data_IF_016386285761
#
_entry.id   IF_016386285761
#
_cell.length_a   1.000
_cell.length_b   1.000
_cell.length_c   1.000
_cell.angle_alpha   90.00
_cell.angle_beta   90.00
_cell.angle_gamma   90.00
#
_symmetry.space_group_name_H-M   'P 1'
#
loop_
_entity.id
_entity.type
_entity.pdbx_description
1 polymer ?
#
# COMPACT_ATOMS: atom_id res chain seq x y z
N UNK A 1 11.91 -8.81 -26.34
CA UNK A 1 13.01 -10.14 -26.02
C UNK A 1 13.91 -9.69 -24.67
N UNK A 2 13.84 -10.70 -24.13
CA UNK A 2 14.41 -10.33 -22.92
C UNK A 2 13.72 -11.81 -21.86
N UNK A 3 14.27 -12.78 -22.48
CA UNK A 3 13.64 -14.12 -21.74
C UNK A 3 14.33 -14.07 -20.29
N UNK A 4 14.06 -13.73 -19.36
CA UNK A 4 14.85 -14.34 -18.13
C UNK A 4 14.47 -15.92 -17.94
N UNK A 5 15.90 -16.52 -17.65
CA UNK A 5 16.02 -17.78 -17.76
C UNK A 5 15.76 -18.55 -16.22
N UNK A 6 15.08 -19.24 -16.22
CA UNK A 6 14.58 -19.84 -14.84
C UNK A 6 14.45 -20.93 -14.89
N UNK A 7 15.76 -21.68 -14.86
CA UNK A 7 15.94 -23.33 -14.43
C UNK A 7 15.04 -24.27 -13.56
N UNK A 8 13.87 -24.85 -13.91
CA UNK A 8 13.28 -25.77 -13.09
C UNK A 8 13.85 -26.93 -13.19
N UNK A 9 14.52 -27.74 -12.09
CA UNK A 9 15.11 -28.81 -12.46
C UNK A 9 13.69 -29.94 -11.64
N UNK A 10 13.49 -30.70 -13.03
CA UNK A 10 12.64 -31.53 -13.15
C UNK A 10 13.66 -33.00 -12.45
N UNK A 11 12.67 -33.89 -11.22
CA UNK A 11 13.63 -35.11 -10.69
C UNK A 11 12.44 -35.92 -11.79
N UNK A 12 13.48 -36.75 -12.64
CA UNK A 12 12.95 -38.16 -12.96
C UNK A 12 13.33 -39.22 -12.58
N UNK A 13 12.58 -40.14 -12.21
CA UNK A 13 12.33 -41.39 -11.84
C UNK A 13 12.29 -42.17 -12.08
N UNK A 14 13.57 -42.95 -13.26
CA UNK A 14 13.72 -43.83 -14.11
C UNK A 14 13.88 -45.21 -13.01
N UNK A 15 12.83 -46.23 -13.04
CA UNK A 15 12.95 -47.44 -12.74
C UNK A 15 13.79 -48.45 -13.79
N UNK A 16 15.13 -48.94 -13.70
CA UNK A 16 15.74 -50.10 -14.18
C UNK A 16 15.19 -51.52 -13.89
N UNK A 17 14.43 -51.95 -14.98
CA UNK A 17 13.84 -53.24 -15.01
C UNK A 17 15.33 -54.25 -15.41
N UNK A 18 15.09 -55.67 -14.73
CA UNK A 18 16.05 -56.66 -15.13
C UNK A 18 15.64 -57.84 -16.84
N UNK A 19 16.05 -57.51 -17.12
CA UNK A 19 16.37 -58.35 -18.88
C UNK A 19 17.71 -59.29 -18.73
N UNK A 20 17.42 -60.39 -18.21
CA UNK A 20 18.35 -61.57 -18.68
C UNK A 20 18.32 -62.15 -19.96
N UNK A 21 19.09 -62.13 -21.18
CA UNK A 21 18.90 -62.84 -22.27
C UNK A 21 20.21 -63.63 -22.26
N UNK A 22 20.23 -65.37 -22.18
CA UNK A 22 21.31 -65.72 -23.13
C UNK A 22 21.52 -66.22 -24.05
N UNK A 23 22.42 -65.95 -24.82
CA UNK A 23 22.68 -66.29 -25.86
C UNK A 23 24.34 -67.08 -26.16
N UNK A 24 24.56 -68.20 -26.29
CA UNK A 24 25.54 -69.09 -26.80
C UNK A 24 27.13 -68.66 -26.90
N UNK A 25 27.87 -69.33 -26.37
CA UNK A 25 29.67 -69.36 -26.84
C UNK A 25 29.62 -70.03 -28.21
N UNK A 26 30.30 -69.58 -29.23
CA UNK A 26 31.07 -70.33 -30.20
C UNK A 26 32.35 -69.19 -30.71
N UNK A 27 33.38 -70.00 -30.89
CA UNK A 27 34.56 -69.53 -30.89
C UNK A 27 35.65 -68.98 -32.18
N UNK A 28 36.00 -67.94 -32.43
CA UNK A 28 37.00 -67.51 -32.81
C UNK A 28 38.18 -66.72 -33.08
N UNK A 29 39.16 -67.25 -32.19
CA UNK A 29 40.98 -66.46 -32.19
C UNK A 29 40.73 -65.46 -33.29
N UNK A 30 40.67 -64.33 -33.49
CA UNK A 30 41.87 -63.47 -34.42
C UNK A 30 42.40 -62.36 -33.78
N UNK A 31 43.49 -62.10 -33.46
CA UNK A 31 43.92 -60.47 -32.90
C UNK A 31 43.96 -59.75 -33.79
N UNK A 32 43.48 -58.46 -32.49
CA UNK A 32 43.57 -57.20 -33.66
C UNK A 32 43.88 -56.45 -31.66
N UNK A 33 45.26 -56.14 -31.61
CA UNK A 33 45.62 -55.09 -30.50
C UNK A 33 44.88 -53.85 -30.80
N UNK A 34 43.51 -53.29 -30.26
CA UNK A 34 43.18 -52.46 -30.25
C UNK A 34 43.54 -51.76 -28.43
N UNK A 35 44.84 -50.84 -28.46
CA UNK A 35 44.86 -49.94 -27.57
C UNK A 35 43.96 -49.33 -27.22
N UNK A 36 43.14 -50.21 -26.29
CA UNK A 36 41.69 -49.67 -25.32
C UNK A 36 42.53 -48.87 -24.11
N UNK A 37 43.03 -48.31 -24.06
CA UNK A 37 43.13 -46.86 -22.75
C UNK A 37 42.11 -47.01 -22.53
N UNK A 38 41.75 -47.94 -20.57
CA UNK A 38 40.92 -47.91 -19.57
C UNK A 38 40.68 -46.62 -19.34
N UNK A 39 39.76 -45.83 -19.58
CA UNK A 39 39.52 -44.58 -18.74
C UNK A 39 39.10 -45.14 -17.23
N UNK A 40 40.27 -45.14 -16.48
CA UNK A 40 39.87 -45.39 -15.18
C UNK A 40 39.00 -44.61 -14.39
N UNK A 41 37.75 -44.67 -14.46
CA UNK A 41 36.20 -44.31 -13.43
C UNK A 41 36.70 -44.31 -12.41
N UNK A 42 37.40 -43.64 -11.35
CA UNK A 42 37.76 -43.71 -10.14
C UNK A 42 36.30 -42.83 -9.74
N UNK A 43 35.27 -43.86 -9.00
CA UNK A 43 33.94 -43.62 -8.60
C UNK A 43 34.82 -43.27 -7.40
N UNK A 44 35.26 -41.92 -6.46
CA UNK A 44 35.58 -41.23 -5.42
C UNK A 44 33.75 -41.26 -4.75
N UNK A 45 33.74 -41.43 -3.52
CA UNK A 45 32.39 -41.14 -2.81
C UNK A 45 33.07 -39.72 -2.39
N UNK A 46 32.45 -39.00 -2.97
CA UNK A 46 31.68 -37.37 -2.24
C UNK A 46 31.36 -37.38 -0.95
N UNK A 47 31.86 -36.82 -0.06
CA UNK A 47 31.33 -35.84 1.23
C UNK A 47 29.99 -35.84 0.86
N UNK A 48 28.91 -35.63 1.62
CA UNK A 48 27.63 -35.04 1.58
C UNK A 48 27.70 -33.75 1.76
N UNK A 49 27.15 -33.48 0.94
CA UNK A 49 27.40 -31.58 1.65
C UNK A 49 26.21 -31.43 2.65
N UNK A 50 26.93 -30.90 3.74
CA UNK A 50 26.14 -30.03 4.66
C UNK A 50 25.01 -29.52 3.97
N UNK A 51 23.86 -29.67 4.88
CA UNK A 51 22.58 -28.55 4.53
C UNK A 51 23.30 -27.47 5.18
N UNK A 52 22.69 -26.60 4.01
CA UNK A 52 23.39 -24.90 4.61
C UNK A 52 22.23 -24.79 5.70
N UNK A 53 22.37 -23.71 6.54
CA UNK A 53 21.80 -23.30 7.65
C UNK A 53 20.70 -22.88 7.11
N UNK A 54 19.28 -23.79 7.88
CA UNK A 54 18.15 -23.18 7.33
C UNK A 54 17.72 -21.97 8.07
N UNK A 55 16.42 -21.23 7.56
CA UNK A 55 16.17 -19.86 8.16
C UNK A 55 16.08 -19.74 9.89
N UNK A 56 15.98 -18.36 9.93
CA UNK A 56 16.89 -18.28 11.66
C UNK A 56 15.61 -19.00 12.08
N UNK A 57 15.90 -19.42 13.53
CA UNK A 57 14.78 -19.38 14.66
C UNK A 57 14.75 -18.44 15.59
N UNK A 58 14.13 -17.83 15.83
CA UNK A 58 14.40 -16.85 17.23
C UNK A 58 14.09 -17.98 18.58
N UNK A 59 14.51 -18.26 19.26
CA UNK A 59 14.34 -18.38 20.59
C UNK A 59 13.37 -17.29 21.39
N UNK A 60 12.67 -18.35 22.26
CA UNK A 60 12.04 -17.01 23.63
C UNK A 60 12.91 -16.49 24.37
N UNK A 61 14.04 -17.59 24.49
CA UNK A 61 15.09 -17.04 25.57
C UNK A 61 16.50 -16.00 24.46
N UNK A 62 16.41 -15.67 23.57
CA UNK A 62 16.65 -15.00 22.62
C UNK A 62 16.17 -13.38 22.45
N UNK A 63 14.84 -13.99 22.36
CA UNK A 63 14.11 -12.78 22.28
C UNK A 63 13.92 -11.85 23.60
N UNK A 64 13.94 -12.88 24.67
CA UNK A 64 14.10 -11.72 25.58
C UNK A 64 15.26 -11.68 26.38
N UNK A 65 16.44 -11.67 25.94
CA UNK A 65 17.70 -11.46 25.66
C UNK A 65 18.02 -10.27 24.81
N UNK A 66 17.35 -10.08 23.70
CA UNK A 66 16.97 -8.38 22.89
C UNK A 66 16.52 -7.59 23.44
N UNK A 67 15.25 -8.10 24.61
CA UNK A 67 14.56 -6.97 25.18
C UNK A 67 15.48 -6.55 26.45
N UNK A 68 15.74 -7.10 26.61
CA UNK A 68 17.18 -6.68 28.08
C UNK A 68 18.13 -5.94 27.19
N UNK A 69 18.89 -6.00 26.38
CA UNK A 69 19.79 -5.21 25.29
C UNK A 69 19.07 -3.82 25.22
N UNK A 70 17.76 -4.15 24.60
CA UNK A 70 16.95 -3.36 23.78
C UNK A 70 16.53 -2.11 24.99
N UNK A 71 16.19 -1.97 26.25
CA UNK A 71 16.20 -1.56 27.44
C UNK A 71 17.01 -1.28 28.01
N UNK A 72 18.21 -1.78 27.73
CA UNK A 72 19.75 -1.20 28.36
C UNK A 72 19.98 -0.25 27.49
N UNK A 73 19.94 -0.02 26.45
CA UNK A 73 19.89 1.00 25.04
C UNK A 73 19.21 1.83 25.52
N UNK A 74 18.38 1.62 25.58
CA UNK A 74 17.20 3.07 25.42
C UNK A 74 17.91 3.88 26.46
N UNK A 75 18.05 3.33 27.96
CA UNK A 75 18.54 4.00 29.16
C UNK A 75 19.82 4.99 28.55
N UNK A 76 21.12 3.91 27.43
CA UNK A 76 22.05 5.16 27.52
C UNK A 76 21.52 5.79 26.39
N UNK A 77 20.95 5.80 25.55
CA UNK A 77 20.32 6.72 24.80
C UNK A 77 20.23 7.80 24.82
N UNK A 78 18.95 7.89 25.69
CA UNK A 78 18.37 8.77 26.89
C UNK A 78 19.63 9.49 27.56
N UNK A 79 20.30 8.50 28.06
CA UNK A 79 21.70 9.64 28.72
C UNK A 79 22.80 10.39 27.68
N UNK A 80 22.80 10.11 26.89
CA UNK A 80 23.67 10.40 25.53
C UNK A 80 22.88 12.01 25.38
N UNK A 81 21.78 11.81 24.67
CA UNK A 81 20.94 12.92 24.38
C UNK A 81 20.59 14.09 25.67
N UNK A 82 20.70 13.11 27.22
CA UNK A 82 20.74 14.07 28.24
C UNK A 82 19.14 14.32 28.63
N UNK A 83 18.11 13.45 28.34
CA UNK A 83 17.17 13.24 28.41
C UNK A 83 16.39 12.25 29.60
N UNK A 84 15.34 12.28 30.08
CA UNK A 84 15.06 11.10 31.19
C UNK A 84 14.71 9.46 30.79
N UNK A 85 15.46 8.71 31.11
CA UNK A 85 15.03 7.40 30.65
C UNK A 85 13.56 6.86 30.98
N UNK A 86 12.82 7.06 32.36
CA UNK A 86 11.96 6.93 32.37
C UNK A 86 10.78 7.31 31.39
N UNK A 87 11.20 8.74 30.90
CA UNK A 87 9.71 9.58 29.92
C UNK A 87 10.10 9.18 28.37
N UNK A 88 11.14 8.64 28.30
CA UNK A 88 11.54 8.46 26.78
C UNK A 88 10.98 7.75 25.77
N UNK A 89 10.22 8.28 25.12
CA UNK A 89 9.50 7.66 24.08
C UNK A 89 9.65 6.84 22.66
N UNK A 90 9.21 5.94 21.78
CA UNK A 90 9.22 5.58 20.81
C UNK A 90 9.96 6.59 19.76
N UNK A 91 9.15 7.75 19.82
CA UNK A 91 9.26 9.00 18.62
C UNK A 91 11.08 9.75 18.95
N UNK A 92 10.94 9.77 20.35
CA UNK A 92 12.46 10.23 21.04
C UNK A 92 13.44 9.38 20.64
N UNK A 93 13.43 8.26 20.50
CA UNK A 93 14.18 7.21 20.17
C UNK A 93 14.55 7.03 18.49
N UNK A 94 13.57 7.14 17.97
CA UNK A 94 14.09 7.53 16.33
C UNK A 94 14.04 9.05 16.01
N UNK A 95 14.27 10.19 16.98
CA UNK A 95 14.53 11.01 16.59
C UNK A 95 16.35 11.04 16.80
N UNK A 96 16.33 10.62 17.99
CA UNK A 96 17.83 10.19 18.31
C UNK A 96 18.67 10.00 17.53
N UNK A 97 18.28 8.68 17.25
CA UNK A 97 18.75 7.53 15.90
C UNK A 97 18.97 8.56 14.41
N UNK A 98 18.01 9.44 14.35
CA UNK A 98 18.01 9.76 13.04
C UNK A 98 18.91 11.02 13.13
N UNK A 99 19.70 11.66 14.16
CA UNK A 99 20.69 12.72 14.49
C UNK A 99 22.05 12.18 14.65
N UNK A 100 22.03 11.04 15.73
CA UNK A 100 23.30 10.10 15.60
C UNK A 100 23.47 9.36 14.28
N UNK A 101 23.07 8.76 13.50
CA UNK A 101 23.36 7.98 12.37
C UNK A 101 22.54 8.70 11.21
N UNK A 102 22.73 9.65 10.90
CA UNK A 102 22.29 10.52 9.11
C UNK A 102 22.56 9.58 8.38
N UNK A 103 21.37 8.95 7.92
CA UNK A 103 21.52 8.35 6.63
C UNK A 103 20.36 8.68 5.36
N UNK A 104 21.18 8.90 3.88
CA UNK A 104 20.87 9.41 3.12
C UNK A 104 19.64 8.25 2.61
N UNK A 105 19.47 7.16 2.84
CA UNK A 105 18.90 6.22 2.17
C UNK A 105 17.02 6.40 1.89
N UNK A 106 16.56 6.15 0.45
CA UNK A 106 15.51 6.40 0.27
C UNK A 106 14.10 5.31 0.83
N UNK A 107 14.59 4.23 1.29
CA UNK A 107 13.83 3.03 1.51
C UNK A 107 14.17 3.17 3.60
N UNK A 108 13.07 3.43 3.80
CA UNK A 108 12.95 3.83 4.90
C UNK A 108 13.21 2.45 6.06
N UNK A 109 12.66 1.40 5.71
CA UNK A 109 13.70 -0.46 5.91
C UNK A 109 14.90 -0.04 6.03
N UNK A 110 15.27 0.45 5.24
CA UNK A 110 16.42 0.45 5.16
C UNK A 110 17.80 1.34 6.05
N UNK A 111 17.05 2.33 6.83
CA UNK A 111 17.71 3.26 7.58
C UNK A 111 18.12 2.60 9.48
N UNK A 112 18.68 3.05 9.76
CA UNK A 112 19.15 2.50 11.34
C UNK A 112 17.83 2.65 12.43
N UNK A 113 17.38 1.37 12.92
CA UNK A 113 16.23 1.73 13.72
C UNK A 113 16.69 0.62 14.71
N UNK A 114 15.95 1.33 16.01
CA UNK A 114 15.94 1.24 17.56
C UNK A 114 14.49 0.42 17.87
N UNK A 115 13.75 -0.67 17.86
CA UNK A 115 12.86 -1.08 18.01
C UNK A 115 12.61 -1.97 19.19
N UNK A 116 11.18 -2.12 19.69
CA UNK A 116 10.72 -3.07 20.50
C UNK A 116 11.48 -4.40 19.42
N UNK A 117 11.71 -5.67 20.41
CA UNK A 117 12.00 -6.70 19.78
C UNK A 117 10.64 -7.44 18.99
N UNK A 118 9.68 -7.02 19.61
CA UNK A 118 8.50 -8.00 19.21
C UNK A 118 7.76 -6.82 17.76
N UNK A 119 8.20 -6.28 17.46
CA UNK A 119 8.04 -5.23 16.35
C UNK A 119 9.12 -5.50 14.91
N UNK A 120 9.81 -6.31 15.26
CA UNK A 120 11.21 -6.28 14.49
C UNK A 120 11.39 -7.43 13.72
N UNK A 121 11.37 -8.99 15.35
CA UNK A 121 11.25 -10.29 14.80
C UNK A 121 9.37 -10.76 14.56
N UNK A 122 9.69 -11.38 13.36
CA UNK A 122 8.46 -11.84 13.06
C UNK A 122 7.84 -12.76 14.00
N UNK A 123 6.34 -13.04 14.31
CA UNK A 123 5.89 -13.37 15.36
C UNK A 123 5.77 -14.96 15.06
N UNK A 124 6.52 -16.43 15.62
CA UNK A 124 6.92 -17.39 15.24
C UNK A 124 5.30 -17.99 16.78
N UNK A 125 5.62 -18.93 15.82
CA UNK A 125 4.46 -20.40 16.64
C UNK A 125 5.18 -20.74 17.72
N UNK A 126 4.76 -20.93 18.91
CA UNK A 126 5.19 -21.52 20.21
C UNK A 126 5.36 -22.96 19.53
N UNK A 127 6.25 -23.82 20.10
CA UNK A 127 6.20 -25.58 20.39
C UNK A 127 4.87 -25.97 20.45
N UNK A 128 4.15 -27.04 19.58
CA UNK A 128 2.72 -26.94 19.91
C UNK A 128 2.16 -28.58 20.21
N UNK A 129 3.45 -29.06 20.98
CA UNK A 129 3.42 -30.66 21.43
C UNK A 129 4.62 -30.11 22.97
N UNK A 130 4.23 -31.12 23.67
CA UNK A 130 4.51 -31.29 25.28
C UNK A 130 5.99 -32.22 25.62
N UNK A 131 6.69 -32.60 25.96
CA UNK A 131 7.59 -33.68 26.30
C UNK A 131 7.16 -34.92 26.12
N UNK A 132 5.86 -35.20 26.23
CA UNK A 132 5.09 -36.23 26.28
C UNK A 132 4.94 -36.43 24.42
N UNK A 133 5.00 -35.36 23.59
CA UNK A 133 4.85 -35.39 22.14
C UNK A 133 3.25 -35.37 21.94
N UNK A 134 2.16 -35.01 22.97
CA UNK A 134 0.84 -35.07 22.51
C UNK A 134 0.63 -33.29 22.27
N UNK A 135 0.08 -33.02 20.81
CA UNK A 135 -0.45 -31.91 20.12
C UNK A 135 -1.23 -31.17 21.45
N UNK A 136 -1.34 -29.98 21.80
CA UNK A 136 -2.15 -28.78 22.42
C UNK A 136 -3.28 -28.64 21.92
N UNK A 137 -3.40 -28.33 20.74
CA UNK A 137 -4.88 -28.49 19.48
C UNK A 137 -4.97 -29.39 19.15
N UNK A 138 -6.48 -29.96 19.18
CA UNK A 138 -6.43 -31.12 18.58
C UNK A 138 -6.78 -30.77 16.96
N UNK A 139 -7.08 -29.74 16.34
CA UNK A 139 -6.90 -29.77 14.96
C UNK A 139 -5.39 -29.67 14.73
N UNK A 140 -4.50 -30.27 15.33
CA UNK A 140 -3.10 -30.11 15.39
C UNK A 140 -2.62 -30.68 13.57
N UNK A 141 -3.53 -32.23 13.61
CA UNK A 141 -2.81 -32.72 11.98
C UNK A 141 -3.69 -32.44 11.14
N UNK A 142 -4.18 -31.18 10.90
CA UNK A 142 -4.91 -31.07 9.78
C UNK A 142 -3.91 -29.42 9.32
N UNK A 143 -2.70 -29.04 9.85
CA UNK A 143 -1.79 -28.38 9.52
C UNK A 143 -2.02 -27.26 9.35
N UNK A 144 -3.36 -26.81 9.68
CA UNK A 144 -3.36 -25.37 10.27
C UNK A 144 -4.34 -25.45 11.04
N UNK A 145 -4.11 -25.78 11.88
CA UNK A 145 -4.69 -25.74 13.48
C UNK A 145 -5.51 -24.30 13.49
N UNK A 146 -4.71 -23.19 13.50
CA UNK A 146 -5.32 -21.90 13.76
C UNK A 146 -6.32 -21.41 13.24
N UNK A 147 -6.15 -21.96 11.95
CA UNK A 147 -7.49 -21.36 10.34
C UNK A 147 -8.21 -22.28 10.77
N UNK A 148 -8.46 -23.98 10.73
CA UNK A 148 -9.61 -24.74 10.64
C UNK A 148 -10.27 -24.11 12.86
N UNK A 149 -9.81 -23.87 13.24
CA UNK A 149 -9.93 -23.52 14.93
C UNK A 149 -11.33 -22.01 14.75
N UNK A 150 -10.45 -21.04 13.69
CA UNK A 150 -11.29 -19.87 13.60
C UNK A 150 -12.82 -20.41 12.22
N UNK A 151 -12.33 -21.26 11.87
CA UNK A 151 -13.33 -21.77 10.81
C UNK A 151 -14.41 -22.58 11.38
N UNK A 152 -13.80 -23.35 12.56
CA UNK A 152 -15.25 -23.89 13.72
C UNK A 152 -15.92 -23.43 14.20
N UNK A 153 -14.80 -22.12 15.48
CA UNK A 153 -15.83 -20.97 16.14
C UNK A 153 -16.83 -20.70 15.41
N UNK A 154 -16.62 -19.85 13.76
CA UNK A 154 -17.43 -19.49 12.84
C UNK A 154 -18.96 -19.92 12.73
N UNK A 155 -18.70 -20.84 12.79
CA UNK A 155 -19.94 -22.58 12.20
C UNK A 155 -20.72 -22.68 13.31
N UNK A 156 -20.01 -22.60 14.60
CA UNK A 156 -20.18 -22.56 15.78
C UNK A 156 -21.11 -21.56 15.87
N UNK A 157 -21.04 -20.28 15.84
CA UNK A 157 -21.34 -18.70 16.25
C UNK A 157 -22.98 -18.90 15.11
N UNK A 158 -22.84 -19.69 13.79
CA UNK A 158 -23.76 -19.51 13.04
C UNK A 158 -24.76 -21.07 13.51
N UNK A 159 -24.09 -21.67 14.08
CA UNK A 159 -25.64 -22.85 14.69
C UNK A 159 -26.29 -22.52 15.87
N UNK A 160 -25.29 -21.61 17.00
CA UNK A 160 -26.28 -21.11 17.67
C UNK A 160 -26.42 -19.95 17.43
N UNK A 161 -26.73 -19.41 16.61
CA UNK A 161 -27.89 -18.55 15.71
C UNK A 161 -29.16 -18.96 15.34
N UNK A 162 -28.88 -20.02 14.46
CA UNK A 162 -29.96 -21.46 13.87
C UNK A 162 -30.65 -21.80 15.17
N UNK A 163 -29.68 -22.25 16.05
CA UNK A 163 -30.88 -22.75 17.15
C UNK A 163 -32.18 -21.76 17.70
N UNK A 164 -31.25 -20.40 17.82
CA UNK A 164 -31.76 -19.57 18.62
C UNK A 164 -33.23 -18.52 17.86
N UNK A 165 -32.83 -18.82 16.63
CA UNK A 165 -34.11 -18.86 15.98
C UNK A 165 -35.21 -19.43 15.91
N UNK A 166 -34.78 -21.05 16.21
CA UNK A 166 -36.02 -22.19 16.28
C UNK A 166 -36.48 -22.19 17.64
N UNK A 167 -35.98 -21.44 18.40
CA UNK A 167 -36.46 -21.66 20.08
C UNK A 167 -37.46 -20.13 19.51
N UNK A 168 -37.06 -19.11 19.12
CA UNK A 168 -37.67 -17.81 19.46
C UNK A 168 -39.21 -18.47 18.62
N UNK A 169 -39.24 -19.38 17.10
CA UNK A 169 -40.61 -19.65 16.12
C UNK A 169 -41.29 -20.64 17.24
N UNK A 170 -41.08 -20.93 18.19
CA UNK A 170 -41.20 -21.95 18.87
C UNK A 170 -41.95 -21.46 20.25
N UNK A 171 -41.62 -20.09 20.32
CA UNK A 171 -42.20 -19.22 21.26
C UNK A 171 -43.20 -18.18 20.70
N UNK A 172 -43.21 -17.92 18.98
CA UNK A 172 -44.51 -17.09 18.67
C UNK A 172 -43.36 -15.66 18.70
N UNK A 173 -42.33 -15.52 19.39
CA UNK A 173 -41.94 -14.33 19.29
C UNK A 173 -41.21 -13.58 18.11
N UNK A 174 -41.44 -14.13 17.01
CA UNK A 174 -40.55 -13.86 15.85
C UNK A 174 -40.50 -12.34 15.35
N UNK A 175 -41.55 -11.46 15.94
CA UNK A 175 -41.25 -10.06 15.23
C UNK A 175 -40.57 -9.07 16.00
N UNK A 176 -39.56 -9.52 16.83
CA UNK A 176 -39.06 -8.57 17.45
C UNK A 176 -37.89 -7.71 16.86
N UNK A 177 -38.34 -6.14 16.49
CA UNK A 177 -37.57 -5.73 15.79
C UNK A 177 -35.88 -5.96 15.94
N UNK A 178 -34.66 -6.92 14.75
CA UNK A 178 -33.36 -6.90 15.01
C UNK A 178 -32.55 -5.44 14.76
N UNK A 179 -32.14 -4.87 15.52
CA UNK A 179 -30.96 -4.41 14.88
C UNK A 179 -30.27 -4.98 13.87
N UNK A 180 -29.63 -4.68 12.93
CA UNK A 180 -28.90 -5.45 12.06
C UNK A 180 -27.33 -4.38 12.84
N UNK A 181 -25.91 -5.37 12.23
CA UNK A 181 -25.48 -4.38 12.71
C UNK A 181 -24.89 -3.64 11.94
N UNK A 182 -24.77 -2.48 12.46
CA UNK A 182 -24.31 -1.18 11.42
C UNK A 182 -22.74 -1.37 11.10
N UNK A 183 -22.17 -2.14 10.10
CA UNK A 183 -20.78 -2.00 9.33
C UNK A 183 -20.07 -0.97 9.29
N UNK A 184 -20.86 0.35 9.09
CA UNK A 184 -20.36 1.75 8.63
C UNK A 184 -19.29 1.84 7.49
N UNK A 185 -17.96 2.38 7.23
CA UNK A 185 -17.35 2.65 6.85
C UNK A 185 -16.07 1.34 7.25
N UNK A 186 -16.31 0.47 7.63
CA UNK A 186 -15.57 -0.48 7.37
C UNK A 186 -14.99 -1.54 6.65
N UNK A 187 -13.83 -2.04 6.69
CA UNK A 187 -13.15 -3.50 5.78
C UNK A 187 -13.41 -4.77 6.42
N UNK A 188 -12.83 -5.78 6.15
CA UNK A 188 -12.82 -6.97 6.62
C UNK A 188 -10.92 -6.87 6.46
N UNK A 189 -10.45 -7.39 7.25
CA UNK A 189 -8.89 -8.25 7.42
C UNK A 189 -8.37 -8.53 6.15
N UNK A 190 -7.53 -7.88 5.44
CA UNK A 190 -6.74 -8.56 4.49
C UNK A 190 -6.01 -9.59 4.53
N UNK A 191 -5.65 -10.81 3.72
CA UNK A 191 -5.35 -12.21 3.83
C UNK A 191 -4.02 -11.95 4.52
N UNK A 192 -3.07 -10.94 4.55
CA UNK A 192 -2.07 -10.91 4.92
C UNK A 192 -2.05 -10.42 6.08
N UNK A 193 -3.04 -9.47 7.21
CA UNK A 193 -3.59 -9.16 8.18
C UNK A 193 -4.07 -10.64 8.97
N UNK A 194 -4.76 -11.41 8.14
CA UNK A 194 -5.32 -12.40 8.86
C UNK A 194 -4.17 -13.57 8.83
N UNK A 195 -2.98 -13.76 8.21
CA UNK A 195 -2.12 -14.45 8.09
C UNK A 195 -1.34 -13.83 9.52
N UNK A 196 -1.02 -13.00 9.17
CA UNK A 196 -0.26 -12.47 10.95
C UNK A 196 -1.21 -12.43 12.36
N UNK A 197 -2.57 -12.49 12.35
CA UNK A 197 -2.96 -12.76 13.40
C UNK A 197 -2.88 -13.91 13.80
N UNK A 198 -3.35 -15.15 12.97
CA UNK A 198 -3.02 -16.49 12.77
C UNK A 198 -1.98 -16.92 12.89
N UNK A 199 -0.36 -16.36 12.52
CA UNK A 199 0.29 -16.93 12.50
C UNK A 199 1.05 -18.08 11.80
N UNK A 200 -0.21 -18.03 10.61
CA UNK A 200 -0.52 -18.83 9.75
C UNK A 200 -0.63 -18.94 8.12
N UNK A 201 0.22 -19.10 7.02
CA UNK A 201 0.24 -18.93 5.64
C UNK A 201 -1.15 -20.20 5.27
N UNK A 202 -2.25 -18.55 4.88
CA UNK A 202 -3.19 -19.28 4.14
C UNK A 202 -3.14 -19.40 2.78
N UNK A 203 -4.53 -20.07 1.77
CA UNK A 203 -4.39 -19.84 0.46
C UNK A 203 -5.67 -18.70 0.20
N UNK A 204 -5.49 -18.01 -0.99
CA UNK A 204 -6.41 -17.05 -1.43
C UNK A 204 -7.87 -17.78 -1.14
N UNK A 205 -7.58 -19.02 -1.27
CA UNK A 205 -9.20 -19.94 -1.63
C UNK A 205 -9.30 -20.25 -0.53
N UNK A 206 -8.57 -20.38 0.82
CA UNK A 206 -9.11 -20.43 2.03
C UNK A 206 -9.42 -19.44 2.82
N UNK A 207 -8.98 -18.46 2.49
CA UNK A 207 -9.33 -16.50 3.07
C UNK A 207 -10.83 -16.44 2.03
N UNK A 208 -11.26 -16.36 0.72
CA UNK A 208 -12.17 -16.28 -0.03
C UNK A 208 -13.20 -17.64 0.90
N UNK A 209 -13.20 -18.71 1.57
CA UNK A 209 -13.43 -19.54 2.53
C UNK A 209 -13.94 -18.73 3.63
N UNK A 210 -13.00 -18.47 4.42
CA UNK A 210 -13.72 -17.58 5.64
C UNK A 210 -14.57 -16.17 5.53
N UNK A 211 -13.94 -15.19 4.73
CA UNK A 211 -15.13 -14.36 4.24
C UNK A 211 -16.93 -14.92 4.15
N UNK A 212 -16.38 -15.97 3.19
CA UNK A 212 -17.89 -16.25 2.82
C UNK A 212 -18.50 -16.93 3.77
N UNK A 213 -18.01 -17.01 4.69
CA UNK A 213 -18.87 -18.13 6.40
C UNK A 213 -18.99 -16.88 7.21
N UNK A 214 -18.10 -15.65 6.88
CA UNK A 214 -18.24 -14.45 7.68
C UNK A 214 -19.51 -13.62 7.71
N UNK A 215 -19.92 -13.46 5.98
CA UNK A 215 -20.74 -12.74 5.32
C UNK A 215 -21.89 -13.93 5.44
N UNK A 216 -22.30 -14.90 5.40
CA UNK A 216 -23.18 -16.14 5.97
C UNK A 216 -23.47 -15.04 7.07
N UNK A 217 -22.64 -15.16 8.21
CA UNK A 217 -22.89 -15.31 9.73
C UNK A 217 -23.84 -13.20 9.62
N UNK A 218 -23.21 -12.59 9.15
CA UNK A 218 -23.97 -11.40 8.77
C UNK A 218 -25.49 -11.46 8.28
N UNK A 219 -25.46 -12.32 7.24
CA UNK A 219 -26.63 -12.30 6.49
C UNK A 219 -28.02 -13.02 7.55
N UNK A 220 -27.81 -13.71 8.62
CA UNK A 220 -28.57 -13.89 9.74
C UNK A 220 -29.06 -12.78 10.91
N UNK A 221 -30.49 -12.82 11.00
CA UNK A 221 -31.30 -12.06 11.61
C UNK A 221 -31.19 -11.83 13.03
N UNK A 222 -30.28 -12.48 13.63
CA UNK A 222 -30.03 -12.41 15.17
C UNK A 222 -28.16 -12.22 15.19
N UNK A 223 -27.61 -11.49 14.29
CA UNK A 223 -26.69 -11.06 13.79
C UNK A 223 -25.42 -10.58 14.93
N UNK A 224 -26.51 -9.55 15.28
CA UNK A 224 -26.05 -8.84 16.53
C UNK A 224 -25.27 -9.42 18.19
N UNK A 225 -25.61 -10.35 18.16
CA UNK A 225 -24.95 -10.89 19.27
C UNK A 225 -23.99 -11.41 19.34
N UNK A 226 -23.80 -11.82 18.02
CA UNK A 226 -22.12 -11.93 17.77
C UNK A 226 -21.28 -10.53 16.91
N UNK A 227 -21.38 -9.71 17.01
CA UNK A 227 -20.84 -8.67 17.01
C UNK A 227 -19.73 -8.37 17.47
N UNK A 228 -19.22 -8.75 18.58
CA UNK A 228 -17.86 -8.76 19.02
C UNK A 228 -17.06 -9.37 17.79
N UNK A 229 -17.76 -10.59 17.86
CA UNK A 229 -16.75 -11.28 17.34
C UNK A 229 -16.34 -11.20 16.05
N UNK A 230 -17.38 -10.28 15.05
CA UNK A 230 -17.24 -9.88 13.48
C UNK A 230 -16.33 -8.70 13.60
N UNK A 231 -16.08 -7.77 14.43
CA UNK A 231 -15.68 -6.76 14.82
C UNK A 231 -13.93 -6.76 15.41
N UNK A 232 -13.58 -8.32 15.51
CA UNK A 232 -12.41 -8.31 15.87
C UNK A 232 -11.70 -8.61 14.62
N UNK A 233 -12.72 -9.05 13.55
CA UNK A 233 -12.16 -9.31 11.89
C UNK A 233 -12.37 -8.18 11.31
N UNK A 234 -12.97 -6.87 11.74
CA UNK A 234 -12.80 -5.87 10.84
C UNK A 234 -12.04 -4.46 11.48
N UNK A 235 -11.48 -3.83 10.39
CA UNK A 235 -10.70 -2.59 10.13
C UNK A 235 -11.33 -1.34 9.88
N UNK A 236 -11.80 -0.34 10.55
CA UNK A 236 -12.45 0.82 10.36
C UNK A 236 -11.85 1.44 9.08
N UNK A 237 -12.35 2.26 8.26
CA UNK A 237 -11.38 2.75 7.30
C UNK A 237 -11.75 4.86 7.56
N UNK A 238 -10.86 5.16 7.92
CA UNK A 238 -11.08 7.00 7.76
C UNK A 238 -11.14 7.24 6.48
N UNK A 239 -12.44 7.59 6.54
CA UNK A 239 -13.24 8.20 5.22
C UNK A 239 -12.13 9.59 5.38
N UNK A 240 -11.61 9.84 4.21
CA UNK A 240 -11.13 11.19 4.12
C UNK A 240 -12.15 12.30 3.62
N UNK A 241 -12.52 13.23 4.39
CA UNK A 241 -13.44 14.23 3.83
C UNK A 241 -13.00 14.93 2.30
N UNK A 242 -13.43 14.49 1.45
CA UNK A 242 -13.07 14.93 0.21
C UNK A 242 -13.91 16.30 0.39
N UNK A 243 -14.24 17.45 1.39
CA UNK A 243 -14.75 18.41 1.65
C UNK A 243 -13.03 19.70 1.37
N UNK A 244 -12.84 20.69 0.67
CA UNK A 244 -11.73 21.41 0.27
C UNK A 244 -12.17 21.90 1.29
N UNK A 245 -10.00 22.11 1.66
CA UNK A 245 -10.21 23.18 2.94
C UNK A 245 -10.59 25.13 2.15
N UNK A 246 -11.39 25.49 2.71
CA UNK A 246 -11.49 26.80 2.43
C UNK A 246 -10.69 27.86 2.79
N UNK A 247 -9.98 28.72 2.43
CA UNK A 247 -9.07 29.91 2.92
C UNK A 247 -9.97 30.84 4.01
N UNK A 248 -8.94 31.13 4.96
CA UNK A 248 -9.27 31.88 5.55
C UNK A 248 -9.37 33.46 5.26
N UNK A 249 -10.95 33.96 5.31
CA UNK A 249 -11.00 35.54 4.69
C UNK A 249 -10.33 36.57 5.59
N UNK A 250 -9.68 37.24 5.17
CA UNK A 250 -8.76 37.92 5.67
C UNK A 250 -9.99 39.71 5.26
N UNK A 251 -9.49 40.77 6.16
CA UNK A 251 -9.75 41.92 6.35
C UNK A 251 -8.33 43.08 5.36
N UNK A 252 -8.55 43.91 5.04
CA UNK A 252 -7.71 44.77 4.52
C UNK A 252 -7.87 45.88 5.45
N UNK A 253 -6.66 46.99 5.40
CA UNK A 253 -7.40 47.93 6.44
C UNK A 253 -8.63 48.96 6.08
N UNK A 254 -8.43 48.96 4.93
CA UNK A 254 -9.73 49.59 4.39
C UNK A 254 -11.00 48.64 4.55
N UNK A 255 -11.20 47.57 5.62
CA UNK A 255 -12.15 46.86 6.16
C UNK A 255 -12.77 46.22 4.80
N UNK A 256 -12.53 45.62 3.49
CA UNK A 256 -12.83 44.54 2.54
C UNK A 256 -12.07 43.52 2.46
N UNK A 257 -13.04 42.49 2.70
CA UNK A 257 -12.93 40.72 2.97
C UNK A 257 -11.68 40.46 1.63
N UNK A 258 -10.76 40.27 1.51
CA UNK A 258 -10.11 39.44 0.97
C UNK A 258 -9.94 38.07 1.10
N UNK A 259 -9.63 37.40 0.19
CA UNK A 259 -9.18 35.83 -0.03
C UNK A 259 -7.93 35.79 -0.42
N UNK A 260 -6.74 34.79 0.05
CA UNK A 260 -5.54 34.77 -0.90
C UNK A 260 -5.39 32.99 -1.29
N UNK A 261 -5.35 32.89 -2.57
CA UNK A 261 -4.74 31.32 -3.14
C UNK A 261 -3.56 31.37 -3.83
N UNK A 262 -3.33 30.18 -3.82
CA UNK A 262 -2.11 29.80 -4.42
C UNK A 262 -2.67 28.25 -5.94
N UNK A 263 -2.02 28.87 -7.61
CA UNK A 263 -2.24 27.64 -8.10
C UNK A 263 -1.29 27.47 -8.73
N UNK A 264 -0.69 26.44 -9.23
CA UNK A 264 0.40 25.30 -10.29
C UNK A 264 0.03 25.10 -11.16
N UNK A 265 0.72 24.77 -12.77
CA UNK A 265 0.19 24.66 -13.67
C UNK A 265 1.32 24.35 -14.59
N UNK A 266 1.91 23.11 -14.54
CA UNK A 266 3.16 22.64 -15.36
C UNK A 266 4.45 23.22 -14.40
N UNK A 267 5.67 24.70 -15.01
CA UNK A 267 6.36 24.73 -14.15
C UNK A 267 6.05 26.52 -14.22
N UNK A 268 4.45 26.65 -14.33
CA UNK A 268 4.18 28.60 -13.85
C UNK A 268 3.08 27.87 -12.33
N UNK A 269 3.93 28.89 -11.28
CA UNK A 269 3.25 29.29 -10.08
C UNK A 269 2.63 30.61 -10.30
N UNK A 270 1.37 30.55 -9.41
CA UNK A 270 0.87 31.93 -9.71
C UNK A 270 -0.14 31.85 -7.72
N UNK A 271 -0.24 33.15 -7.76
CA UNK A 271 -0.50 33.80 -6.37
C UNK A 271 -1.65 35.00 -6.75
N UNK A 272 -2.68 34.67 -6.27
CA UNK A 272 -4.18 35.63 -5.97
C UNK A 272 -4.39 35.99 -5.21
N UNK A 273 -4.74 37.35 -4.84
CA UNK A 273 -5.90 38.16 -3.79
C UNK A 273 -7.11 38.32 -4.48
N UNK A 274 -8.06 38.03 -4.02
CA UNK A 274 -9.15 38.02 -4.64
C UNK A 274 -10.04 39.48 -3.72
N UNK A 275 -10.49 40.36 -4.01
CA UNK A 275 -10.78 41.33 -2.77
C UNK A 275 -12.36 41.45 -3.07
N UNK A 276 -13.32 41.24 -1.96
CA UNK A 276 -14.71 41.35 -2.22
C UNK A 276 -15.23 42.89 -2.99
N UNK A 277 -16.65 43.31 -3.31
CA UNK A 277 -16.71 44.69 -3.58
C UNK A 277 -16.27 45.24 -4.73
N UNK A 278 -15.71 44.36 -5.56
CA UNK A 278 -14.76 45.21 -6.68
C UNK A 278 -15.54 45.66 -8.07
N UNK A 279 -14.65 45.83 -9.04
CA UNK A 279 -15.59 46.69 -10.09
C UNK A 279 -14.81 45.17 -11.53
N UNK A 280 -14.68 44.39 -10.83
CA UNK A 280 -14.25 43.80 -11.90
C UNK A 280 -13.10 43.76 -12.52
N UNK A 281 -11.99 44.65 -12.25
CA UNK A 281 -10.71 44.68 -12.55
C UNK A 281 -9.69 43.73 -11.92
N UNK A 282 -8.91 43.44 -13.19
CA UNK A 282 -8.48 41.96 -13.09
C UNK A 282 -6.82 42.43 -13.67
N UNK A 283 -5.65 42.71 -12.75
CA UNK A 283 -4.60 42.47 -12.64
C UNK A 283 -3.78 41.79 -13.12
N UNK A 284 -2.28 41.72 -13.57
CA UNK A 284 -1.36 40.53 -13.69
C UNK A 284 -0.46 40.91 -13.72
N UNK A 285 0.73 41.04 -12.90
CA UNK A 285 2.27 41.20 -12.60
C UNK A 285 1.91 42.79 -12.72
N UNK A 286 0.59 43.79 -12.29
CA UNK A 286 0.73 44.71 -12.67
C UNK A 286 0.05 45.16 -13.79
N UNK A 287 0.17 44.54 -14.62
CA UNK A 287 -0.22 45.07 -15.84
C UNK A 287 -2.20 44.78 -16.05
N UNK A 288 -2.78 45.48 -17.23
CA UNK A 288 -4.60 44.81 -17.12
C UNK A 288 -4.39 43.64 -18.03
N UNK A 289 -5.17 42.50 -17.56
CA UNK A 289 -5.21 41.44 -18.53
C UNK A 289 -5.30 41.26 -19.68
N UNK A 290 -5.76 42.18 -20.03
CA UNK A 290 -6.23 41.98 -21.08
C UNK A 290 -4.90 42.13 -22.49
N UNK A 291 -3.73 43.14 -21.98
CA UNK A 291 -2.80 43.30 -22.14
C UNK A 291 -1.35 41.92 -22.16
N UNK A 292 -1.76 41.43 -21.13
CA UNK A 292 -1.00 40.44 -20.16
C UNK A 292 -0.84 39.37 -21.18
N UNK A 293 -2.58 38.80 -21.26
CA UNK A 293 -2.89 37.89 -21.99
C UNK A 293 -3.78 38.26 -23.57
N UNK A 294 -2.81 38.42 -24.55
CA UNK A 294 -3.20 38.53 -25.90
C UNK A 294 -4.17 37.63 -26.68
N UNK A 295 -4.02 36.54 -26.20
CA UNK A 295 -4.95 35.24 -26.89
C UNK A 295 -6.04 35.25 -25.82
N UNK A 296 -7.12 35.18 -26.80
CA UNK A 296 -8.60 34.89 -26.30
C UNK A 296 -8.74 33.59 -25.38
N UNK A 297 -8.04 32.46 -25.86
CA UNK A 297 -8.05 31.35 -25.26
C UNK A 297 -7.17 31.41 -23.68
N UNK A 298 -6.46 32.13 -23.26
CA UNK A 298 -6.16 32.56 -22.09
C UNK A 298 -6.77 33.05 -21.19
N UNK A 299 -7.27 34.41 -21.84
CA UNK A 299 -8.38 35.14 -20.86
C UNK A 299 -9.75 34.26 -20.47
N UNK A 300 -10.33 33.44 -21.21
CA UNK A 300 -11.40 32.46 -21.06
C UNK A 300 -11.29 31.87 -20.01
N UNK A 301 -9.52 31.10 -19.69
CA UNK A 301 -9.74 30.64 -19.01
C UNK A 301 -9.09 30.90 -17.47
N UNK A 302 -8.77 32.06 -17.43
CA UNK A 302 -9.02 33.11 -16.45
C UNK A 302 -10.41 33.37 -15.89
N UNK A 303 -11.63 33.45 -16.98
CA UNK A 303 -12.70 34.17 -16.73
C UNK A 303 -13.64 32.75 -16.42
N UNK A 304 -12.99 31.82 -16.56
CA UNK A 304 -13.91 30.79 -16.40
C UNK A 304 -14.47 30.17 -15.37
N UNK A 305 -13.73 30.33 -14.01
CA UNK A 305 -14.30 30.18 -12.61
C UNK A 305 -15.35 31.34 -12.14
N UNK A 306 -14.89 32.04 -12.39
CA UNK A 306 -15.77 33.48 -12.48
C UNK A 306 -17.37 33.30 -12.75
N UNK A 307 -17.18 33.25 -14.04
CA UNK A 307 -18.38 32.71 -14.82
C UNK A 307 -19.25 31.86 -14.40
N UNK A 308 -18.53 30.51 -13.86
CA UNK A 308 -18.89 29.37 -13.11
C UNK A 308 -19.76 29.47 -12.30
N UNK A 309 -19.24 30.17 -11.55
CA UNK A 309 -19.81 30.78 -9.70
C UNK A 309 -21.14 31.97 -10.06
N UNK A 310 -20.82 32.47 -11.37
CA UNK A 310 -21.83 33.63 -11.43
C UNK A 310 -21.71 34.79 -10.96
N UNK A 311 -19.92 35.17 -10.62
CA UNK A 311 -19.61 35.96 -10.34
C UNK A 311 -18.62 36.89 -10.96
N UNK A 312 -19.35 36.99 -11.87
CA UNK A 312 -18.08 38.30 -13.24
C UNK A 312 -18.85 39.79 -12.61
N UNK A 313 -17.45 40.26 -12.60
CA UNK A 313 -18.09 41.71 -12.29
C UNK A 313 -17.64 42.09 -10.92
N UNK A 314 -18.25 40.64 -9.83
CA UNK A 314 -18.54 41.46 -8.66
C UNK A 314 -16.79 41.39 -7.97
N UNK A 315 -15.87 40.88 -8.36
CA UNK A 315 -14.66 40.94 -7.60
C UNK A 315 -13.33 41.45 -8.52
N UNK A 316 -12.75 41.92 -7.92
CA UNK A 316 -11.34 42.61 -8.26
C UNK A 316 -10.09 41.84 -8.01
N UNK A 317 -9.28 41.49 -8.98
CA UNK A 317 -7.95 40.16 -9.12
C UNK A 317 -6.90 41.27 -9.08
N UNK A 318 -6.13 41.32 -7.75
CA UNK A 318 -4.59 41.31 -7.91
C UNK A 318 -3.87 39.70 -8.22
N UNK A 319 -3.39 39.55 -9.47
CA UNK A 319 -2.66 38.60 -9.52
C UNK A 319 -0.90 38.57 -10.16
N UNK A 320 -0.34 37.69 -9.49
CA UNK A 320 1.23 37.33 -9.75
C UNK A 320 1.24 36.25 -10.22
N UNK A 321 2.06 35.93 -10.94
CA UNK A 321 2.41 34.70 -11.68
C UNK A 321 3.91 34.74 -12.48
N UNK A 322 4.30 33.77 -12.01
CA UNK A 322 6.17 33.30 -12.58
C UNK A 322 6.28 32.19 -13.30
N UNK A 323 7.29 32.26 -14.22
CA UNK A 323 7.66 30.87 -15.06
C UNK A 323 6.79 30.12 -15.57
N UNK A 324 7.21 29.59 -16.61
CA UNK A 324 6.39 28.86 -17.42
C UNK A 324 6.05 29.53 -18.97
N UNK A 325 4.77 29.32 -19.38
CA UNK A 325 4.66 29.90 -20.83
C UNK A 325 3.32 30.49 -20.78
N UNK A 326 2.72 30.95 -21.31
CA UNK A 326 1.22 32.04 -21.55
C UNK A 326 0.42 31.40 -21.12
N UNK A 327 0.28 29.33 -21.30
CA UNK A 327 -1.13 29.32 -21.40
C UNK A 327 -0.62 28.14 -20.06
N UNK A 328 0.42 28.05 -19.71
CA UNK A 328 0.32 27.78 -18.42
C UNK A 328 0.00 28.72 -17.31
N UNK A 329 0.89 29.75 -17.46
CA UNK A 329 0.18 31.01 -16.53
C UNK A 329 -1.52 31.29 -16.27
N UNK A 330 -1.98 31.32 -17.60
CA UNK A 330 -3.36 31.61 -17.67
C UNK A 330 -4.38 29.86 -16.70
N UNK A 331 -3.54 29.16 -17.10
CA UNK A 331 -4.63 27.81 -16.55
C UNK A 331 -3.90 28.02 -14.52
N UNK A 332 -2.36 28.26 -14.51
CA UNK A 332 -2.41 28.29 -13.27
C UNK A 332 -3.22 29.27 -11.88
N UNK A 333 -3.13 30.75 -13.07
CA UNK A 333 -4.22 31.20 -12.33
C UNK A 333 -5.56 31.45 -12.03
N UNK A 334 -6.52 30.29 -13.26
CA UNK A 334 -7.42 29.84 -12.95
C UNK A 334 -7.96 29.07 -11.88
N UNK A 335 -6.46 27.88 -11.49
CA UNK A 335 -6.82 27.57 -10.23
C UNK A 335 -7.03 28.28 -8.94
N UNK A 336 -5.95 28.99 -9.02
CA UNK A 336 -5.86 30.20 -7.75
C UNK A 336 -7.04 30.98 -7.90
N UNK A 337 -7.61 31.56 -8.62
CA UNK A 337 -8.70 32.18 -8.90
C UNK A 337 -9.95 31.38 -8.22
N UNK A 338 -10.17 29.98 -9.08
CA UNK A 338 -11.41 29.22 -8.08
C UNK A 338 -11.03 28.85 -7.06
N UNK A 339 -10.04 28.72 -5.95
CA UNK A 339 -9.43 28.06 -5.14
C UNK A 339 -9.98 29.98 -3.71
N UNK A 340 -9.47 31.18 -4.23
CA UNK A 340 -10.03 32.09 -4.02
C UNK A 340 -11.08 32.42 -3.45
N UNK A 341 -11.83 32.14 -4.86
CA UNK A 341 -13.54 32.21 -4.60
C UNK A 341 -14.49 31.02 -3.65
N UNK A 342 -13.42 30.07 -3.49
CA UNK A 342 -13.93 29.36 -2.13
C UNK A 342 -15.00 29.52 -0.85
N UNK A 343 -13.73 30.93 -0.31
CA UNK A 343 -14.05 31.66 0.78
C UNK A 343 -15.72 32.34 0.61
N UNK A 344 -16.05 32.98 -0.66
CA UNK A 344 -17.29 33.86 -0.74
C UNK A 344 -18.30 32.75 -1.25
N UNK A 345 -18.51 31.53 -1.26
CA UNK A 345 -19.19 30.55 -1.82
C UNK A 345 -19.74 29.77 -0.69
N UNK A 346 -20.92 29.35 -1.07
CA UNK A 346 -21.85 28.21 -0.12
C UNK A 346 -21.05 26.74 -0.55
N UNK A 347 -21.13 25.79 0.89
CA UNK A 347 -20.70 24.57 0.54
C UNK A 347 -21.03 23.54 -0.79
N UNK A 348 -22.05 24.05 -1.62
CA UNK A 348 -23.03 23.49 -2.47
C UNK A 348 -22.20 23.62 -3.63
N UNK A 349 -21.72 25.17 -3.66
CA UNK A 349 -21.06 25.54 -4.95
C UNK A 349 -19.93 25.28 -5.22
N UNK A 350 -19.13 24.39 -3.90
CA UNK A 350 -17.59 24.46 -3.62
C UNK A 350 -17.52 22.98 -4.51
N UNK A 351 -19.01 21.88 -4.07
CA UNK A 351 -18.85 20.97 -4.47
C UNK A 351 -19.55 20.83 -5.97
N UNK A 352 -20.14 21.84 -6.65
CA UNK A 352 -20.35 21.75 -8.46
C UNK A 352 -18.51 22.17 -8.63
N UNK A 353 -18.29 23.29 -8.30
CA UNK A 353 -17.40 23.67 -8.59
C UNK A 353 -15.62 22.07 -8.68
N UNK A 354 -15.93 21.63 -7.94
CA UNK A 354 -15.28 20.57 -7.51
C UNK A 354 -15.26 19.57 -8.55
N UNK A 355 -16.43 18.96 -8.91
CA UNK A 355 -16.93 17.99 -10.06
C UNK A 355 -16.45 19.03 -11.22
N UNK A 356 -16.82 19.94 -11.59
CA UNK A 356 -16.05 20.51 -12.79
C UNK A 356 -14.68 20.75 -12.76
N UNK A 357 -13.83 20.35 -11.96
CA UNK A 357 -12.59 20.14 -12.58
C UNK A 357 -11.54 21.77 -12.19
N UNK A 358 -12.04 22.91 -11.34
CA UNK A 358 -11.77 23.90 -11.39
C UNK A 358 -10.81 23.80 -10.32
N UNK A 359 -11.26 22.74 -9.03
CA UNK A 359 -10.46 22.81 -8.14
C UNK A 359 -8.93 21.66 -8.16
N UNK A 360 -8.83 21.15 -8.75
CA UNK A 360 -7.82 20.04 -9.36
C UNK A 360 -7.05 20.31 -9.64
N UNK A 361 -5.68 20.29 -8.98
CA UNK A 361 -4.51 20.77 -9.84
C UNK A 361 -3.92 19.79 -11.30
N UNK A 362 -3.76 19.88 -12.17
CA UNK A 362 -3.22 19.25 -13.57
C UNK A 362 -2.01 18.89 -13.11
N UNK A 363 -1.97 17.24 -12.98
CA UNK A 363 -0.77 16.50 -12.94
C UNK A 363 0.16 16.33 -13.81
N UNK A 364 -0.38 16.74 -15.55
CA UNK A 364 -0.05 16.81 -16.71
C UNK A 364 1.29 17.66 -16.67
N UNK A 365 2.86 16.88 -16.41
CA UNK A 365 4.31 17.36 -17.12
C UNK A 365 4.71 16.81 -18.03
N UNK A 366 5.65 17.54 -18.50
CA UNK A 366 6.78 16.57 -19.62
C UNK A 366 7.05 16.04 -19.07
N UNK A 367 7.12 14.73 -19.28
CA UNK A 367 7.52 13.43 -19.50
C UNK A 367 9.39 13.42 -19.72
N UNK A 368 10.39 13.26 -18.62
CA UNK A 368 11.47 13.00 -18.84
C UNK A 368 11.87 12.20 -20.22
N UNK A 369 12.87 12.72 -21.42
CA UNK A 369 13.11 11.94 -22.46
C UNK A 369 14.24 10.38 -21.90
N UNK A 370 13.96 9.22 -22.51
CA UNK A 370 14.79 8.20 -21.68
C UNK A 370 16.26 8.40 -22.86
N UNK A 371 17.35 7.78 -22.35
CA UNK A 371 18.80 7.97 -22.87
C UNK A 371 18.49 7.71 -24.49
N UNK A 372 17.39 6.19 -24.19
CA UNK A 372 17.85 5.38 -25.99
C UNK A 372 16.36 5.76 -27.16
N UNK A 373 15.75 7.12 -26.74
CA UNK A 373 14.87 7.99 -27.06
C UNK A 373 15.28 9.36 -27.56
N UNK A 374 14.36 9.27 -29.00
CA UNK A 374 14.38 10.83 -29.81
C UNK A 374 13.30 11.71 -28.66
N UNK A 375 12.30 10.99 -28.30
CA UNK A 375 11.25 12.23 -27.61
C UNK A 375 10.53 11.11 -26.54
N UNK A 376 9.84 11.60 -25.26
CA UNK A 376 9.26 10.87 -24.19
C UNK A 376 9.01 9.34 -24.67
N UNK A 377 8.05 9.70 -25.82
CA UNK A 377 6.96 8.68 -26.47
C UNK A 377 7.55 8.34 -27.46
N UNK A 378 8.06 8.93 -28.15
CA UNK A 378 9.12 8.50 -30.01
C UNK A 378 10.37 7.26 -29.33
N UNK A 379 10.30 6.18 -29.75
CA UNK A 379 11.62 5.34 -29.46
C UNK A 379 12.48 6.14 -30.01
N UNK A 380 13.71 5.93 -30.41
CA UNK A 380 14.53 6.29 -31.38
C UNK A 380 14.48 5.22 -32.62
N UNK A 381 13.88 5.17 -33.69
CA UNK A 381 14.04 4.39 -34.69
C UNK A 381 15.45 4.25 -34.98
N UNK A 382 16.26 3.05 -34.41
CA UNK A 382 17.24 2.83 -34.73
C UNK A 382 17.63 3.11 -35.81
N UNK A 383 19.28 3.56 -36.44
CA UNK A 383 19.17 2.89 -37.97
C UNK A 383 18.02 2.26 -38.06
N UNK A 384 17.60 2.53 -39.28
CA UNK A 384 16.68 1.81 -40.10
C UNK A 384 17.18 0.35 -39.93
N UNK A 385 16.25 -0.36 -39.17
CA UNK A 385 16.04 -2.00 -38.88
C UNK A 385 16.23 -1.96 -40.70
N UNK A 386 17.73 -2.39 -40.98
CA UNK A 386 17.54 -2.87 -42.66
C UNK A 386 17.67 -4.07 -41.98
N UNK A 387 16.04 -4.40 -42.29
CA UNK A 387 16.07 -6.38 -42.48
C UNK A 387 16.81 -6.72 -43.74
N UNK A 388 18.29 -7.05 -43.51
CA UNK A 388 19.47 -7.37 -44.69
C UNK A 388 18.56 -8.95 -44.91
N UNK A 389 17.69 -8.75 -46.18
CA UNK A 389 17.53 -9.77 -47.01
C UNK A 389 18.35 -10.84 -47.27
#
# INVERSE_FOLDING_TARGET
>A
MALCCVRTAGSFLGKCGNRRAGVNAVTSRLSRQVLSRPVCLSAALRKKNLAASGPEKFTEEYIKKQLEEFNVGKRYLANMMGEDPENFSQEDIDRSISYLFPSGLFEKKALPVMKHPDEIFPRQRAVNWGPDRRPFHFLFYTGKPSYYSLMHDTYDKILKLEKHEDLLKAKELFHLDTKNISLGTSRWLTKVEVEELLVEAISPQDYNRFIQLIERLLSMRHCAKEEEFVLRYRRQLEAQSTKQMVPPLETDDGGVAFSKAEGRRKTSTSSVVLRDCGSGRVTVNGHDYLQYFPVLQDREQLMFPLLFAGALGRFDLECTVTGGGRSSQAGALRLAVARALLSFLSEGDMETMRQAGLLTPDPRVREKVKAEKRSAKHVREGRPLTKRS
#
